data_IF_443781985961
#
_entry.id   IF_443781985961
#
_cell.length_a   1.000
_cell.length_b   1.000
_cell.length_c   1.000
_cell.angle_alpha   90.00
_cell.angle_beta   90.00
_cell.angle_gamma   90.00
#
_symmetry.space_group_name_H-M   'P 1'
#
loop_
_entity.id
_entity.type
_entity.pdbx_description
1 polymer ?
#
# COMPACT_ATOMS: atom_id res chain seq x y z
N UNK A 1 -18.04 -22.83 20.80
CA UNK A 1 -16.80 -21.68 20.24
C UNK A 1 -17.31 -20.63 20.05
N UNK A 2 -17.58 -19.54 21.02
CA UNK A 2 -17.53 -18.36 20.47
C UNK A 2 -17.65 -17.78 21.74
N UNK A 3 -16.76 -17.63 22.55
CA UNK A 3 -16.89 -16.56 23.75
C UNK A 3 -15.06 -16.06 23.94
N UNK A 4 -14.37 -15.50 23.14
CA UNK A 4 -12.81 -14.96 22.95
C UNK A 4 -13.09 -13.54 22.48
N UNK A 5 -14.30 -13.41 21.63
CA UNK A 5 -14.59 -11.95 20.66
C UNK A 5 -15.18 -11.16 21.91
N UNK A 6 -15.97 -11.05 22.87
CA UNK A 6 -16.46 -10.38 23.55
C UNK A 6 -16.17 -9.66 24.70
N UNK A 7 -14.56 -10.40 25.16
CA UNK A 7 -13.27 -9.70 26.28
C UNK A 7 -12.82 -8.44 25.66
N UNK A 8 -12.89 -8.73 24.38
CA UNK A 8 -12.07 -7.44 23.90
C UNK A 8 -12.81 -5.96 24.07
N UNK A 9 -13.80 -5.60 23.82
CA UNK A 9 -14.90 -4.86 23.93
C UNK A 9 -15.08 -3.99 25.14
N UNK A 10 -14.83 -5.02 26.55
CA UNK A 10 -14.73 -4.38 28.10
C UNK A 10 -13.55 -3.67 28.47
N UNK A 11 -12.37 -4.10 27.60
CA UNK A 11 -11.85 -3.06 28.36
C UNK A 11 -11.03 -1.81 27.82
N UNK A 12 -11.26 -1.11 28.60
CA UNK A 12 -10.98 0.15 28.64
C UNK A 12 -9.62 0.87 27.61
N UNK A 13 -8.86 0.07 28.05
CA UNK A 13 -7.42 -0.11 27.71
C UNK A 13 -7.39 -0.28 25.98
N UNK A 14 -8.16 -1.13 25.75
CA UNK A 14 -8.43 -1.84 24.44
C UNK A 14 -9.66 -0.93 23.31
N UNK A 15 -10.47 -0.65 24.00
CA UNK A 15 -11.90 0.83 23.38
C UNK A 15 -10.70 1.97 23.11
N UNK A 16 -9.86 2.69 23.97
CA UNK A 16 -9.30 3.40 23.55
C UNK A 16 -7.68 3.29 22.70
N UNK A 17 -6.89 2.24 22.25
CA UNK A 17 -6.34 1.98 21.24
C UNK A 17 -7.38 1.75 19.57
N UNK A 18 -8.55 0.87 19.89
CA UNK A 18 -9.16 0.99 18.59
C UNK A 18 -9.41 2.29 18.09
N UNK A 19 -10.32 2.89 18.75
CA UNK A 19 -10.56 4.48 18.19
C UNK A 19 -9.70 5.25 17.99
N UNK A 20 -8.24 5.61 18.73
CA UNK A 20 -6.90 5.77 17.78
C UNK A 20 -6.65 5.13 16.76
N UNK A 21 -6.61 3.83 16.63
CA UNK A 21 -6.71 3.22 14.94
C UNK A 21 -7.38 3.62 13.82
N UNK A 22 -8.82 3.85 14.79
CA UNK A 22 -10.16 3.96 13.69
C UNK A 22 -9.56 5.80 12.88
N UNK A 23 -9.22 6.35 14.25
CA UNK A 23 -9.02 7.84 13.69
C UNK A 23 -7.64 8.13 13.05
N UNK A 24 -6.73 7.27 12.96
CA UNK A 24 -5.63 7.35 11.75
C UNK A 24 -6.31 6.31 10.48
N UNK A 25 -7.07 5.91 10.38
CA UNK A 25 -7.85 5.35 9.22
C UNK A 25 -8.21 6.30 8.44
N UNK A 26 -9.01 7.20 9.36
CA UNK A 26 -9.57 8.22 8.84
C UNK A 26 -8.66 9.09 8.16
N UNK A 27 -7.72 9.46 9.12
CA UNK A 27 -7.09 10.81 8.87
C UNK A 27 -6.03 9.78 7.52
N UNK A 28 -5.58 8.78 7.39
CA UNK A 28 -5.26 8.15 6.01
C UNK A 28 -6.00 8.53 4.73
N UNK A 29 -7.47 8.23 5.07
CA UNK A 29 -8.24 8.29 3.26
C UNK A 29 -8.11 9.76 3.14
N UNK A 30 -8.21 10.55 3.99
CA UNK A 30 -8.25 12.24 3.69
C UNK A 30 -6.82 12.54 2.62
N UNK A 31 -5.59 11.85 3.45
CA UNK A 31 -4.04 11.73 3.00
C UNK A 31 -3.80 11.42 1.64
N UNK A 32 -4.42 9.86 1.44
CA UNK A 32 -4.79 8.93 -0.06
C UNK A 32 -5.17 9.66 -1.13
N UNK A 33 -6.50 10.83 -0.68
CA UNK A 33 -7.35 11.18 -1.68
C UNK A 33 -6.60 12.19 -2.52
N UNK A 34 -5.36 12.58 -2.42
CA UNK A 34 -4.19 13.27 -3.11
C UNK A 34 -3.78 12.17 -4.16
N UNK A 35 -3.39 10.90 -3.72
CA UNK A 35 -2.66 10.13 -4.39
C UNK A 35 -3.32 9.83 -6.00
N UNK A 36 -4.14 10.15 -6.35
CA UNK A 36 -4.26 10.63 -7.93
C UNK A 36 -3.15 11.11 -9.01
N UNK A 37 -2.84 11.97 -8.50
CA UNK A 37 -1.74 12.62 -8.69
C UNK A 37 -0.07 11.53 -9.32
N UNK A 38 -0.37 10.70 -8.43
CA UNK A 38 0.94 9.32 -8.95
C UNK A 38 0.38 8.35 -10.02
N UNK A 39 -1.35 8.12 -10.39
CA UNK A 39 -1.54 7.49 -11.01
C UNK A 39 -0.62 6.95 -12.17
N UNK A 40 -0.33 7.97 -13.52
CA UNK A 40 0.83 7.47 -14.36
C UNK A 40 1.93 6.96 -13.93
N UNK A 41 2.84 7.54 -12.82
CA UNK A 41 4.09 6.69 -12.54
C UNK A 41 4.02 5.46 -11.78
N UNK A 42 2.95 5.14 -11.51
CA UNK A 42 2.08 4.12 -10.35
C UNK A 42 1.42 2.57 -11.49
N UNK A 43 1.34 2.88 -12.38
CA UNK A 43 0.69 2.64 -13.64
C UNK A 43 1.93 1.79 -14.50
N UNK A 44 3.16 2.42 -14.61
CA UNK A 44 4.47 1.71 -15.46
C UNK A 44 4.91 0.68 -14.22
N UNK A 45 4.63 0.35 -12.88
CA UNK A 45 5.15 -0.57 -12.27
C UNK A 45 4.27 -2.16 -12.21
N UNK A 46 2.72 -1.14 -12.40
CA UNK A 46 1.71 -2.45 -12.32
C UNK A 46 2.17 -3.89 -13.05
N UNK A 47 2.01 -3.62 -14.89
CA UNK A 47 2.40 -4.93 -15.15
C UNK A 47 3.36 -5.83 -15.07
N UNK A 48 4.44 -5.06 -13.71
CA UNK A 48 5.64 -6.15 -13.78
C UNK A 48 5.05 -6.68 -12.36
N UNK A 49 3.87 -6.71 -11.68
CA UNK A 49 3.48 -7.04 -10.43
C UNK A 49 2.75 -8.06 -11.10
N UNK A 50 1.91 -8.06 -12.12
CA UNK A 50 1.07 -8.41 -12.58
C UNK A 50 1.72 -9.91 -13.50
N UNK A 51 2.90 -9.67 -13.89
CA UNK A 51 3.59 -10.04 -14.55
C UNK A 51 4.08 -11.05 -13.41
N UNK A 52 4.96 -10.53 -12.52
CA UNK A 52 5.92 -11.21 -11.95
C UNK A 52 4.15 -12.12 -10.80
N UNK A 53 3.19 -11.90 -10.47
CA UNK A 53 2.29 -12.62 -9.56
C UNK A 53 1.90 -14.29 -10.65
N UNK A 54 2.22 -14.20 -11.92
CA UNK A 54 1.82 -15.18 -12.90
C UNK A 54 0.52 -15.72 -12.95
N UNK A 55 -0.12 -14.19 -12.86
CA UNK A 55 -1.60 -14.06 -13.44
C UNK A 55 -2.12 -14.77 -14.86
N UNK A 56 -3.44 -15.52 -14.65
CA UNK A 56 -3.64 -16.39 -16.45
C UNK A 56 -4.81 -15.85 -16.52
N UNK A 57 -5.69 -15.70 -18.05
CA UNK A 57 -6.58 -15.95 -18.43
C UNK A 57 -8.06 -16.51 -17.25
N UNK A 58 -9.34 -16.37 -17.04
CA UNK A 58 -9.80 -16.84 -16.43
C UNK A 58 -9.44 -17.28 -15.17
N UNK A 59 -8.73 -16.73 -14.54
CA UNK A 59 -8.55 -16.34 -12.93
C UNK A 59 -9.31 -14.83 -11.99
N UNK A 60 -9.94 -15.35 -10.89
CA UNK A 60 -10.49 -14.48 -10.17
C UNK A 60 -9.50 -13.80 -9.36
N UNK A 61 -9.15 -12.57 -9.86
CA UNK A 61 -8.09 -11.49 -9.06
C UNK A 61 -8.80 -10.51 -8.10
N UNK A 62 -8.50 -10.50 -6.52
CA UNK A 62 -8.45 -9.30 -5.75
C UNK A 62 -7.53 -7.83 -6.08
N UNK A 63 -7.60 -7.19 -6.11
CA UNK A 63 -6.64 -6.10 -5.82
C UNK A 63 -6.55 -5.40 -4.82
N UNK A 64 -6.12 -5.48 -3.54
CA UNK A 64 -6.13 -4.64 -2.28
C UNK A 64 -5.62 -3.51 -1.86
N UNK A 65 -6.38 -2.61 -1.64
CA UNK A 65 -5.93 -1.43 -1.57
C UNK A 65 -5.35 -0.95 -2.76
N UNK A 66 -6.15 -0.85 -3.88
CA UNK A 66 -6.40 -0.95 -5.45
C UNK A 66 -5.54 0.51 -5.81
N UNK A 67 -6.37 1.71 -5.18
CA UNK A 67 -6.02 2.73 -5.36
C UNK A 67 -7.04 3.75 -6.59
N UNK A 68 -6.36 3.61 -7.72
CA UNK A 68 -6.83 4.73 -8.97
C UNK A 68 -7.36 2.95 -9.82
N UNK A 69 -7.18 1.84 -9.60
CA UNK A 69 -6.89 0.10 -10.02
C UNK A 69 -6.33 0.33 -11.30
N UNK A 70 -4.87 0.34 -11.25
CA UNK A 70 -3.53 0.60 -12.02
C UNK A 70 -3.63 -1.14 -12.24
N UNK A 71 -2.97 -1.73 -11.07
CA UNK A 71 -2.94 -2.91 -11.29
C UNK A 71 -4.29 -3.86 -11.96
N UNK A 72 -5.16 -3.62 -11.03
CA UNK A 72 -6.92 -4.11 -11.04
C UNK A 72 -7.43 -4.08 -12.62
N UNK A 73 -7.27 -2.61 -13.62
CA UNK A 73 -7.38 -3.08 -14.71
C UNK A 73 -6.26 -3.15 -15.88
N UNK A 74 -4.92 -3.61 -15.02
CA UNK A 74 -3.83 -4.37 -16.11
C UNK A 74 -3.94 -5.28 -15.59
N UNK A 75 -4.43 -6.05 -15.14
CA UNK A 75 -4.81 -7.44 -15.21
C UNK A 75 -6.29 -7.96 -15.93
N UNK A 76 -7.07 -7.19 -15.95
CA UNK A 76 -8.35 -7.07 -16.52
C UNK A 76 -8.34 -7.48 -18.25
N UNK A 77 -7.41 -6.66 -18.33
CA UNK A 77 -6.84 -6.83 -20.20
C UNK A 77 -6.65 -8.58 -20.21
N UNK A 78 -6.04 -8.92 -19.65
CA UNK A 78 -5.63 -10.36 -19.58
C UNK A 78 -6.78 -11.24 -19.43
N UNK A 79 -7.99 -10.63 -19.53
CA UNK A 79 -9.16 -11.99 -19.64
C UNK A 79 -9.38 -12.65 -17.57
N UNK A 80 -8.63 -11.83 -17.34
CA UNK A 80 -8.85 -12.07 -15.79
C UNK A 80 -10.36 -11.36 -14.98
N UNK A 81 -11.07 -11.91 -13.89
CA UNK A 81 -11.80 -11.08 -14.00
C UNK A 81 -11.70 -10.70 -12.29
N UNK A 82 -11.77 -9.42 -12.25
CA UNK A 82 -11.10 -8.52 -11.28
C UNK A 82 -12.11 -8.12 -10.32
N UNK A 83 -11.73 -7.68 -9.28
CA UNK A 83 -12.20 -6.95 -7.89
C UNK A 83 -11.44 -5.94 -7.44
N UNK A 84 -11.51 -5.08 -6.94
CA UNK A 84 -10.29 -4.24 -5.98
C UNK A 84 -10.91 -3.30 -5.30
N UNK A 85 -10.71 -3.18 -3.98
CA UNK A 85 -11.16 -2.50 -2.66
C UNK A 85 -9.96 -1.45 -1.95
N UNK A 86 -10.29 -0.62 -1.96
CA UNK A 86 -9.39 0.47 -1.15
C UNK A 86 -10.40 1.53 -0.23
N UNK A 87 -9.58 2.04 0.75
CA UNK A 87 -9.92 2.63 2.15
C UNK A 87 -10.68 3.69 1.94
N UNK A 88 -10.08 4.31 0.41
CA UNK A 88 -10.46 6.05 0.02
C UNK A 88 -11.38 5.71 -1.12
N UNK A 89 -12.44 7.05 -1.12
CA UNK A 89 -13.28 6.55 -1.99
C UNK A 89 -13.56 7.39 -3.05
N UNK A 90 -12.63 8.89 -2.59
CA UNK A 90 -11.82 8.72 -4.18
C UNK A 90 -11.54 8.22 -4.73
N UNK A 91 -10.25 7.31 -4.33
CA UNK A 91 -9.34 6.73 -5.30
C UNK A 91 -10.09 5.33 -6.19
N UNK A 92 -11.24 5.03 -5.09
CA UNK A 92 -12.24 4.28 -5.64
C UNK A 92 -13.04 4.77 -6.89
N UNK A 93 -13.71 6.08 -6.80
CA UNK A 93 -14.30 6.77 -8.04
C UNK A 93 -13.49 6.81 -9.25
N UNK A 94 -12.16 7.34 -8.88
CA UNK A 94 -11.31 7.18 -9.95
C UNK A 94 -10.93 6.06 -10.35
N UNK A 95 -10.79 5.00 -10.05
CA UNK A 95 -10.95 3.51 -10.27
C UNK A 95 -12.06 2.77 -11.55
N UNK A 96 -13.34 3.28 -10.84
CA UNK A 96 -14.14 3.03 -11.74
C UNK A 96 -14.52 4.28 -12.91
N UNK A 97 -14.06 5.01 -12.69
CA UNK A 97 -13.80 6.49 -13.93
C UNK A 97 -12.55 5.36 -14.98
N UNK A 98 -11.74 5.20 -14.26
CA UNK A 98 -10.72 4.44 -15.50
C UNK A 98 -11.12 3.16 -15.71
N UNK A 99 -12.06 2.44 -15.44
CA UNK A 99 -12.44 1.17 -15.81
C UNK A 99 -13.28 1.36 -16.95
N UNK A 100 -14.32 2.61 -16.74
CA UNK A 100 -15.02 2.91 -18.12
C UNK A 100 -14.50 3.74 -18.99
N UNK A 101 -13.46 4.49 -18.77
CA UNK A 101 -12.63 5.04 -20.10
C UNK A 101 -12.16 3.99 -20.47
N UNK A 102 -11.54 2.84 -20.18
CA UNK A 102 -10.64 1.41 -20.75
C UNK A 102 -11.48 0.89 -21.20
N UNK A 103 -12.72 0.60 -21.03
CA UNK A 103 -14.23 -0.12 -21.85
C UNK A 103 -13.77 -2.05 -21.23
N UNK A 104 -13.00 -1.44 -19.67
CA UNK A 104 -13.15 -3.11 -19.22
C UNK A 104 -13.65 -2.79 -17.98
N UNK A 105 -13.98 -4.50 -17.88
CA UNK A 105 -15.04 -4.76 -16.60
C UNK A 105 -13.97 -4.82 -15.30
N UNK A 106 -14.27 -4.32 -14.77
CA UNK A 106 -13.88 -4.45 -13.18
C UNK A 106 -14.64 -4.01 -11.70
N UNK A 107 -15.17 -4.44 -10.91
CA UNK A 107 -16.07 -4.32 -10.20
C UNK A 107 -14.23 -3.93 -8.71
N UNK A 108 -15.42 -2.15 -8.47
CA UNK A 108 -14.56 -1.58 -7.14
C UNK A 108 -15.52 -1.06 -6.24
N UNK A 109 -14.42 -1.55 -4.99
CA UNK A 109 -15.96 -0.95 -4.06
C UNK A 109 -14.78 -0.50 -2.43
N UNK A 110 -15.43 0.48 -1.85
CA UNK A 110 -14.69 0.79 -0.72
C UNK A 110 -14.51 -0.29 0.90
N UNK A 111 -13.64 -0.51 1.04
CA UNK A 111 -13.46 -1.09 2.26
C UNK A 111 -12.01 -1.57 2.77
N UNK A 112 -11.85 -2.15 4.01
CA UNK A 112 -10.45 -2.08 4.52
C UNK A 112 -9.87 -3.22 4.44
N UNK A 113 -8.73 -3.13 4.24
CA UNK A 113 -8.03 -4.30 3.67
C UNK A 113 -7.45 -5.17 5.11
N UNK A 114 -7.86 -4.76 6.23
CA UNK A 114 -7.88 -5.63 7.45
C UNK A 114 -9.10 -6.14 7.87
N UNK A 115 -10.17 -6.12 6.82
CA UNK A 115 -11.68 -6.44 7.01
C UNK A 115 -12.35 -6.60 5.67
N UNK A 116 -11.48 -7.86 5.07
CA UNK A 116 -12.38 -7.57 3.70
C UNK A 116 -13.60 -8.44 3.19
N UNK A 117 -14.52 -7.58 2.93
CA UNK A 117 -15.68 -8.10 3.08
C UNK A 117 -16.01 -9.40 1.92
N UNK A 118 -15.05 -10.16 1.27
CA UNK A 118 -15.67 -11.40 0.53
C UNK A 118 -15.24 -12.69 1.75
N UNK A 119 -15.59 -13.66 0.92
CA UNK A 119 -16.35 -15.07 1.40
C UNK A 119 -14.97 -16.00 1.59
N UNK A 120 -14.50 -16.48 2.41
CA UNK A 120 -13.42 -17.59 2.66
C UNK A 120 -13.09 -18.62 0.50
N UNK A 121 -11.25 -18.42 0.56
CA UNK A 121 -11.62 -19.39 -0.98
C UNK A 121 -12.05 -18.60 -1.76
N UNK A 122 -11.97 -17.51 -1.80
CA UNK A 122 -13.41 -16.56 -3.30
C UNK A 122 -12.46 -16.63 -4.12
N UNK A 123 -11.27 -15.80 -4.03
CA UNK A 123 -10.06 -15.62 -5.11
C UNK A 123 -8.58 -16.76 -5.28
N UNK A 124 -8.47 -16.62 -6.94
CA UNK A 124 -7.53 -17.81 -7.26
C UNK A 124 -6.09 -16.74 -6.83
N UNK A 125 -5.97 -15.37 -6.92
CA UNK A 125 -4.71 -14.57 -7.02
C UNK A 125 -5.29 -13.35 -6.18
N UNK A 126 -4.46 -12.89 -5.15
CA UNK A 126 -4.48 -11.62 -4.33
C UNK A 126 -3.64 -10.82 -4.66
N UNK A 127 -3.48 -9.48 -5.11
CA UNK A 127 -2.60 -8.12 -5.71
C UNK A 127 -3.03 -6.78 -4.57
N UNK A 128 -1.55 -6.35 -4.44
CA UNK A 128 -1.79 -5.14 -3.74
C UNK A 128 -0.26 -4.74 -4.56
N UNK A 129 -0.43 -3.51 -4.93
CA UNK A 129 0.87 -2.74 -5.24
C UNK A 129 1.10 -1.80 -4.21
N UNK A 130 2.47 -1.49 -3.12
CA UNK A 130 1.80 -0.31 -2.14
C UNK A 130 1.39 -0.44 -1.21
N UNK A 131 -0.07 -0.73 -1.55
CA UNK A 131 -0.97 0.42 -0.25
C UNK A 131 -1.43 -0.46 1.12
N UNK A 132 -1.42 -2.30 0.88
CA UNK A 132 -1.75 -2.99 2.03
C UNK A 132 -0.95 -2.63 3.09
N UNK A 133 0.91 -2.29 2.35
CA UNK A 133 1.89 -2.09 3.81
C UNK A 133 1.36 -0.49 4.67
N UNK A 134 0.08 0.51 4.59
CA UNK A 134 0.02 0.91 5.72
C UNK A 134 -1.02 0.88 6.17
N UNK A 135 -1.72 -0.50 6.40
CA UNK A 135 -2.96 -1.07 6.87
C UNK A 135 -2.08 -1.22 8.36
N UNK A 136 -2.76 -0.89 9.06
CA UNK A 136 -1.90 -0.52 10.65
C UNK A 136 -1.79 -2.29 11.39
N UNK A 137 -2.43 -3.03 11.04
CA UNK A 137 -2.49 -4.03 12.00
C UNK A 137 -2.27 -5.20 10.71
N UNK A 138 -0.59 -5.41 10.06
CA UNK A 138 -0.41 -6.30 9.45
C UNK A 138 -0.72 -7.75 9.87
N UNK A 139 -0.89 -8.21 11.10
CA UNK A 139 -1.04 -9.91 11.15
C UNK A 139 -2.60 -9.66 10.88
N UNK A 140 -3.55 -8.62 10.61
CA UNK A 140 -4.96 -9.01 10.49
C UNK A 140 -5.17 -8.84 8.80
N UNK A 141 -4.37 -8.15 8.21
CA UNK A 141 -4.09 -8.00 6.39
C UNK A 141 -3.69 -9.45 5.81
N UNK A 142 -2.58 -10.07 6.82
CA UNK A 142 -2.30 -11.12 6.52
C UNK A 142 -3.12 -12.48 6.61
N UNK A 143 -4.09 -12.15 7.33
CA UNK A 143 -4.71 -13.26 7.72
C UNK A 143 -6.13 -12.94 6.79
N UNK A 144 -6.73 -11.66 6.22
CA UNK A 144 -7.58 -11.57 5.39
C UNK A 144 -7.14 -12.13 4.45
N UNK A 145 -6.10 -11.85 3.81
CA UNK A 145 -5.24 -12.04 2.62
C UNK A 145 -5.31 -13.17 2.35
N UNK A 146 -5.05 -14.25 3.43
CA UNK A 146 -4.81 -15.84 3.35
C UNK A 146 -6.44 -16.05 3.41
N UNK A 147 -7.39 -16.14 3.86
CA UNK A 147 -8.49 -15.98 4.38
C UNK A 147 -9.60 -16.25 3.01
N UNK A 148 -9.48 -15.07 2.06
CA UNK A 148 -9.81 -15.37 0.93
C UNK A 148 -9.26 -15.69 -0.19
N UNK A 149 -8.27 -16.05 -0.14
CA UNK A 149 -7.51 -17.05 -1.18
C UNK A 149 -8.06 -18.76 -1.18
N UNK A 150 -7.93 -19.11 -2.39
CA UNK A 150 -8.41 -20.20 -2.33
C UNK A 150 -7.24 -21.35 -1.68
N UNK A 151 -7.12 -22.33 -1.50
CA UNK A 151 -5.63 -22.87 -0.98
C UNK A 151 -5.04 -22.88 -2.30
N UNK A 152 -3.46 -23.31 -2.72
CA UNK A 152 -3.23 -22.97 -3.82
C UNK A 152 -3.20 -21.61 -4.19
N UNK A 153 -3.50 -20.51 -4.02
CA UNK A 153 -3.76 -19.64 -4.69
C UNK A 153 -2.64 -18.48 -4.62
N UNK A 154 -2.71 -17.69 -5.45
CA UNK A 154 -1.30 -16.57 -5.17
C UNK A 154 -1.64 -15.93 -4.23
N UNK A 155 -0.58 -15.48 -3.92
CA UNK A 155 -0.39 -13.41 -3.36
C UNK A 155 0.73 -13.22 -3.96
N UNK A 156 0.56 -11.72 -4.60
CA UNK A 156 1.77 -11.21 -4.92
C UNK A 156 1.57 -9.80 -4.35
N UNK A 157 2.72 -9.06 -4.27
CA UNK A 157 2.59 -7.83 -3.82
C UNK A 157 4.10 -6.72 -4.20
N UNK A 158 4.25 -5.41 -4.01
CA UNK A 158 5.01 -4.41 -3.97
C UNK A 158 4.79 -3.74 -2.92
N UNK A 159 5.98 -3.59 -2.32
CA UNK A 159 6.65 -2.67 -0.95
C UNK A 159 7.97 -1.92 -0.88
N UNK A 160 8.32 -1.16 -0.69
CA UNK A 160 9.88 -0.22 -0.83
C UNK A 160 10.92 -1.20 0.29
N UNK A 161 11.72 -1.04 -0.44
CA UNK A 161 12.94 -1.50 0.49
C UNK A 161 13.56 -0.56 1.39
N UNK A 162 13.66 -1.15 2.74
CA UNK A 162 13.74 0.32 3.62
C UNK A 162 15.13 1.07 3.31
N UNK A 163 16.55 0.36 2.35
CA UNK A 163 17.96 0.85 2.45
C UNK A 163 17.63 1.76 0.86
N UNK A 164 16.13 1.95 0.11
CA UNK A 164 16.27 2.50 -0.89
C UNK A 164 15.26 3.75 -0.79
N UNK A 165 15.28 4.73 -1.62
CA UNK A 165 14.51 5.99 -1.81
C UNK A 165 13.16 5.64 -0.97
N UNK A 166 12.10 5.46 -1.59
CA UNK A 166 11.08 5.67 -0.72
C UNK A 166 11.16 4.68 0.71
N UNK A 167 11.89 3.83 1.25
CA UNK A 167 11.99 3.22 2.65
C UNK A 167 12.74 4.13 3.37
N UNK A 168 13.37 4.69 2.81
CA UNK A 168 14.33 6.12 3.78
C UNK A 168 13.68 7.05 3.53
N UNK A 169 12.56 7.68 2.68
CA UNK A 169 11.61 8.11 2.50
C UNK A 169 10.70 8.58 3.94
N UNK A 170 10.10 7.44 4.11
CA UNK A 170 9.35 6.79 5.30
C UNK A 170 9.75 6.74 6.29
N UNK A 171 11.10 6.03 6.48
CA UNK A 171 11.61 6.29 7.76
C UNK A 171 11.93 7.80 8.13
N UNK A 172 12.49 8.74 7.11
CA UNK A 172 12.62 10.18 7.41
C UNK A 172 11.67 10.94 7.99
N UNK A 173 9.94 10.40 7.13
CA UNK A 173 8.97 10.78 7.84
C UNK A 173 8.48 10.52 9.35
N UNK A 174 8.65 8.79 9.97
CA UNK A 174 8.48 8.93 11.17
C UNK A 174 9.60 9.42 12.29
N UNK A 175 10.83 9.88 11.78
CA UNK A 175 11.92 10.28 12.72
C UNK A 175 11.27 11.84 13.01
N UNK A 176 10.77 12.75 12.37
CA UNK A 176 9.90 13.69 12.57
C UNK A 176 8.55 13.89 12.79
N UNK A 177 7.64 13.05 13.09
CA UNK A 177 6.45 12.32 13.50
C UNK A 177 6.52 12.20 14.69
N UNK A 178 5.39 12.15 15.36
CA UNK A 178 4.75 11.66 16.45
C UNK A 178 4.99 9.92 16.37
N UNK A 179 5.60 9.32 17.63
CA UNK A 179 5.62 7.40 17.73
C UNK A 179 4.22 7.21 17.32
N UNK A 180 4.45 5.91 16.67
CA UNK A 180 3.34 5.60 16.33
C UNK A 180 2.39 4.70 17.57
N UNK A 181 0.83 5.02 17.95
CA UNK A 181 0.51 3.90 18.46
C UNK A 181 0.52 2.69 18.84
N UNK A 182 0.82 2.02 20.02
CA UNK A 182 0.70 0.89 20.73
C UNK A 182 0.13 -0.11 19.72
N UNK A 183 0.34 -0.87 18.95
CA UNK A 183 -0.17 -1.96 17.55
C UNK A 183 -0.01 -1.76 16.59
N UNK A 184 0.02 0.03 16.16
CA UNK A 184 0.59 0.24 14.99
C UNK A 184 2.10 -0.19 14.44
N UNK A 185 1.90 -1.01 13.29
CA UNK A 185 3.48 -0.98 12.71
C UNK A 185 3.78 -0.18 11.78
N UNK A 186 4.82 0.06 11.59
CA UNK A 186 5.67 0.93 10.58
C UNK A 186 5.56 0.27 9.20
N UNK A 187 5.14 1.18 8.37
CA UNK A 187 5.28 0.49 6.93
C UNK A 187 6.68 0.12 6.51
N UNK A 188 7.24 0.50 6.82
CA UNK A 188 8.73 0.31 6.19
C UNK A 188 9.63 -0.77 6.40
N UNK A 189 8.47 -1.35 7.63
CA UNK A 189 8.89 -3.14 8.11
C UNK A 189 8.63 -4.16 6.39
N UNK A 190 7.68 -3.37 5.85
CA UNK A 190 7.32 -4.16 4.79
C UNK A 190 8.18 -3.97 3.62
N UNK A 191 9.61 -3.25 3.98
CA UNK A 191 10.45 -3.24 2.89
C UNK A 191 11.77 -4.08 2.71
N UNK A 192 11.44 -5.00 4.09
CA UNK A 192 12.69 -6.08 4.30
C UNK A 192 12.04 -7.30 4.57
N UNK A 193 13.07 -7.95 3.63
CA UNK A 193 12.30 -9.67 3.28
C UNK A 193 12.65 -10.25 4.44
N UNK A 194 13.14 -10.51 5.96
CA UNK A 194 13.16 -11.40 6.83
C UNK A 194 11.91 -11.40 7.80
N UNK A 195 11.49 -9.52 7.51
CA UNK A 195 10.09 -9.77 8.26
C UNK A 195 8.92 -9.54 7.35
N UNK A 196 9.14 -10.10 5.87
CA UNK A 196 7.88 -10.28 5.28
C UNK A 196 7.65 -11.97 5.19
N UNK A 197 8.87 -13.03 5.30
CA UNK A 197 9.02 -13.86 6.00
C UNK A 197 8.16 -14.57 6.98
N UNK A 198 8.52 -13.83 7.91
CA UNK A 198 8.27 -14.43 9.31
C UNK A 198 6.73 -14.02 9.02
N UNK A 199 6.27 -12.80 8.53
CA UNK A 199 4.63 -12.43 8.77
C UNK A 199 3.69 -13.43 7.64
N UNK A 200 4.33 -14.47 6.64
CA UNK A 200 3.87 -14.72 5.87
C UNK A 200 3.70 -15.89 6.33
N UNK A 201 5.02 -17.18 6.82
CA UNK A 201 4.86 -18.34 7.17
C UNK A 201 4.11 -19.33 7.68
N UNK A 202 3.15 -18.65 8.53
CA UNK A 202 2.08 -18.87 9.27
C UNK A 202 0.80 -19.83 7.79
N UNK A 203 0.62 -18.81 7.00
CA UNK A 203 -0.92 -18.76 5.88
C UNK A 203 -0.10 -19.34 4.40
N UNK A 204 1.29 -18.76 4.29
CA UNK A 204 2.03 -19.39 2.59
C UNK A 204 3.57 -20.14 2.91
N UNK A 205 3.62 -20.36 1.78
CA UNK A 205 5.05 -20.86 1.19
C UNK A 205 5.58 -20.82 -0.08
N UNK A 206 6.37 -20.96 -0.83
CA UNK A 206 7.02 -20.74 -1.59
C UNK A 206 7.43 -19.25 -1.78
N UNK A 207 8.09 -18.65 -0.76
CA UNK A 207 8.04 -17.35 -1.15
C UNK A 207 9.76 -16.88 -2.18
N UNK A 208 8.72 -16.18 -2.81
CA UNK A 208 9.48 -15.44 -4.37
C UNK A 208 10.13 -14.19 -3.97
N UNK A 209 11.67 -13.53 -4.17
CA UNK A 209 11.22 -11.73 -4.47
C UNK A 209 12.03 -11.57 -5.60
N UNK A 210 11.63 -10.63 -6.02
CA UNK A 210 11.87 -9.96 -7.22
C UNK A 210 12.26 -8.27 -7.29
N UNK A 211 13.09 -8.06 -7.39
CA UNK A 211 13.33 -6.61 -7.27
C UNK A 211 13.06 -5.36 -9.01
N UNK A 212 12.42 -4.64 -8.79
CA UNK A 212 12.32 -3.59 -9.99
C UNK A 212 12.43 -2.20 -9.96
N UNK A 213 12.18 -0.92 -10.45
CA UNK A 213 12.79 0.01 -10.76
C UNK A 213 11.48 1.18 -11.19
N UNK A 214 10.70 1.76 -10.61
CA UNK A 214 10.33 3.15 -11.44
C UNK A 214 10.95 4.27 -11.71
N UNK A 215 11.05 5.35 -12.87
CA UNK A 215 11.45 6.46 -12.90
C UNK A 215 10.51 7.82 -13.10
N UNK A 216 10.42 8.69 -11.45
CA UNK A 216 9.48 9.55 -11.40
C UNK A 216 10.04 10.49 -12.83
N UNK A 217 9.37 11.08 -13.41
CA UNK A 217 9.84 12.01 -14.19
C UNK A 217 9.85 13.75 -13.32
N UNK A 218 10.69 14.57 -12.95
CA UNK A 218 10.98 15.41 -12.93
C UNK A 218 12.27 16.54 -13.11
N UNK A 219 11.89 17.78 -13.47
CA UNK A 219 12.58 19.03 -13.34
C UNK A 219 13.96 19.23 -13.10
N UNK A 220 13.33 19.32 -11.69
CA UNK A 220 14.34 19.01 -10.04
C UNK A 220 14.09 18.27 -8.86
N UNK A 221 15.01 17.90 -8.11
CA UNK A 221 14.50 17.39 -6.35
C UNK A 221 13.92 18.98 -6.23
N UNK A 222 14.07 20.10 -6.66
CA UNK A 222 13.29 20.90 -5.46
C UNK A 222 11.45 20.96 -5.91
N UNK A 223 11.46 20.54 -7.47
CA UNK A 223 10.44 20.11 -7.55
C UNK A 223 9.36 18.58 -7.38
N UNK A 224 10.14 17.70 -7.21
CA UNK A 224 9.47 16.67 -6.41
C UNK A 224 9.08 16.39 -4.97
N UNK A 225 10.26 17.83 -4.03
CA UNK A 225 9.64 17.67 -3.15
C UNK A 225 8.49 18.22 -2.69
N UNK A 226 7.90 19.92 -3.94
CA UNK A 226 6.95 20.32 -3.65
C UNK A 226 5.62 19.14 -4.19
N UNK A 227 5.84 18.61 -4.88
CA UNK A 227 5.06 17.44 -5.54
C UNK A 227 4.68 16.84 -4.60
N UNK A 228 5.79 16.38 -3.78
CA UNK A 228 5.64 15.03 -2.77
C UNK A 228 4.38 15.96 -1.26
N UNK A 229 5.35 17.21 -1.13
CA UNK A 229 4.41 17.90 -0.05
C UNK A 229 2.45 18.23 -0.20
N UNK A 230 2.43 17.88 -1.68
CA UNK A 230 1.19 18.13 -2.18
C UNK A 230 0.10 16.38 -2.10
N UNK A 231 1.04 15.62 -2.36
CA UNK A 231 0.30 14.60 -2.59
C UNK A 231 0.67 13.35 -1.74
N UNK A 232 1.42 13.40 -1.33
CA UNK A 232 1.90 12.26 -0.50
C UNK A 232 1.55 11.91 1.06
N UNK A 233 0.66 11.95 1.21
CA UNK A 233 -0.09 12.00 2.63
C UNK A 233 0.24 11.92 3.70
N UNK A 234 1.22 10.91 4.19
CA UNK A 234 2.08 11.27 5.44
C UNK A 234 3.23 12.57 5.26
N UNK A 235 3.51 12.75 4.28
CA UNK A 235 4.45 13.97 3.71
C UNK A 235 3.59 14.95 4.45
N UNK A 236 2.64 15.11 3.58
CA UNK A 236 1.54 16.30 3.62
C UNK A 236 0.56 16.58 4.64
N UNK A 237 0.72 15.70 5.65
CA UNK A 237 0.05 15.78 7.03
C UNK A 237 1.08 16.49 7.95
N UNK A 238 2.46 15.54 7.81
CA UNK A 238 3.64 16.01 8.73
C UNK A 238 3.75 18.24 8.16
N UNK A 239 3.98 17.99 6.87
CA UNK A 239 3.99 18.96 6.78
C UNK A 239 3.19 20.39 7.24
N UNK A 240 1.91 19.89 7.68
CA UNK A 240 0.52 20.82 8.19
C UNK A 240 0.57 20.59 9.33
N UNK A 241 1.13 19.53 10.14
CA UNK A 241 1.72 19.43 11.92
C UNK A 241 2.97 20.15 12.30
N UNK A 242 3.52 20.77 11.39
CA UNK A 242 4.74 21.68 11.82
C UNK A 242 4.19 22.88 11.51
N UNK A 243 3.56 22.99 10.80
CA UNK A 243 3.16 24.72 10.48
C UNK A 243 3.61 25.75 11.22
N UNK A 244 3.70 25.28 12.63
CA UNK A 244 3.59 26.36 13.61
C UNK A 244 5.31 26.13 14.38
N UNK A 245 6.05 25.26 13.72
CA UNK A 245 7.30 25.28 14.15
C UNK A 245 8.39 25.23 12.65
N UNK A 246 8.58 26.91 12.14
CA UNK A 246 9.16 26.49 10.94
C UNK A 246 10.68 26.17 10.95
N UNK A 247 11.27 25.96 11.93
CA UNK A 247 12.30 25.84 12.45
C UNK A 247 12.65 24.15 11.80
N UNK A 248 11.56 23.17 12.49
CA UNK A 248 11.14 21.84 12.58
C UNK A 248 11.16 21.32 10.70
N UNK A 249 10.12 22.08 10.15
CA UNK A 249 9.58 22.50 9.24
C UNK A 249 10.46 22.37 7.93
N UNK A 250 11.24 23.09 8.16
CA UNK A 250 13.07 23.75 7.15
C UNK A 250 13.87 22.41 7.31
N UNK A 251 14.21 21.90 8.76
CA UNK A 251 14.91 20.61 8.91
C UNK A 251 14.32 19.18 8.03
N UNK A 252 13.18 19.05 8.25
CA UNK A 252 12.24 17.85 7.42
C UNK A 252 12.92 18.62 5.98
N UNK A 253 12.10 19.75 5.23
CA UNK A 253 12.10 19.88 3.75
C UNK A 253 13.94 19.79 3.16
N UNK A 254 14.95 20.33 3.98
CA UNK A 254 16.11 19.76 3.62
C UNK A 254 16.47 18.41 3.51
N UNK A 255 15.71 17.57 4.76
CA UNK A 255 16.42 16.23 5.22
C UNK A 255 15.81 15.40 3.65
N UNK A 256 14.46 15.96 3.07
CA UNK A 256 13.72 15.41 2.57
C UNK A 256 14.55 15.65 0.48
N UNK A 257 14.89 16.81 0.87
CA UNK A 257 15.35 17.24 -0.48
C UNK A 257 16.73 16.70 -0.61
N UNK A 258 18.05 16.38 0.07
CA UNK A 258 18.68 15.83 0.35
C UNK A 258 18.84 14.26 0.18
N UNK A 259 17.74 13.59 0.38
CA UNK A 259 17.54 12.22 0.31
C UNK A 259 17.23 12.60 -1.01
N UNK A 260 16.55 13.06 -1.76
CA UNK A 260 15.93 13.51 -3.19
C UNK A 260 16.60 13.26 -4.02
N UNK A 261 18.12 14.34 -3.94
CA UNK A 261 19.12 14.60 -4.26
C UNK A 261 20.31 12.99 -4.51
N UNK A 262 20.12 12.37 -4.08
CA UNK A 262 21.23 11.27 -3.98
C UNK A 262 20.53 10.64 -5.06
N UNK A 263 18.98 10.60 -5.20
CA UNK A 263 18.31 9.45 -6.20
C UNK A 263 17.86 9.88 -7.22
N UNK A 264 18.80 11.68 -7.75
CA UNK A 264 18.39 12.09 -8.79
C UNK A 264 18.99 12.03 -9.50
N UNK A 265 18.63 11.65 -11.14
CA UNK A 265 19.91 11.72 -12.58
C UNK A 265 18.52 12.33 -13.70
N UNK A 266 19.58 12.80 -14.62
CA UNK A 266 18.59 13.34 -15.83
C UNK A 266 17.05 12.88 -15.95
N UNK A 267 16.43 14.40 -14.87
CA UNK A 267 14.90 14.76 -14.85
C UNK A 267 14.54 13.61 -14.55
N UNK A 268 14.69 12.11 -13.81
CA UNK A 268 13.67 11.42 -13.22
C UNK A 268 14.32 11.13 -11.32
N UNK A 269 13.74 10.87 -10.51
CA UNK A 269 14.01 10.27 -9.53
C UNK A 269 13.69 8.73 -9.17
N UNK A 270 14.94 8.18 -9.58
CA UNK A 270 14.41 6.56 -9.11
C UNK A 270 14.00 5.91 -7.87
N UNK A 271 13.19 5.29 -8.22
CA UNK A 271 12.13 4.64 -7.20
C UNK A 271 12.02 3.14 -7.17
N UNK A 272 13.26 2.19 -6.08
CA UNK A 272 12.83 0.91 -6.68
C UNK A 272 12.26 0.28 -5.70
N UNK A 273 11.88 -1.18 -6.10
CA UNK A 273 10.55 -1.62 -4.92
C UNK A 273 11.02 -3.22 -5.26
N UNK A 274 10.20 -3.38 -3.87
CA UNK A 274 10.28 -5.33 -3.82
C UNK A 274 9.18 -5.64 -4.10
N UNK A 275 9.24 -7.09 -4.99
CA UNK A 275 8.11 -7.40 -5.17
C UNK A 275 8.26 -8.72 -4.39
N UNK A 276 7.05 -9.41 -4.01
CA UNK A 276 7.23 -10.75 -3.50
C UNK A 276 5.52 -11.74 -3.74
N UNK A 277 6.30 -12.76 -4.16
CA UNK A 277 5.27 -13.79 -3.93
C UNK A 277 5.28 -15.04 -3.47
N UNK A 278 4.08 -15.43 -3.07
CA UNK A 278 4.06 -16.69 -2.10
C UNK A 278 2.96 -17.45 -2.70
N UNK A 279 2.48 -18.52 -1.95
CA UNK A 279 1.35 -19.66 -2.40
C UNK A 279 0.68 -19.49 -1.23
N UNK A 280 -0.56 -19.62 -1.19
CA UNK A 280 -1.22 -19.85 0.31
C UNK A 280 -1.37 -21.36 0.58
N UNK A 281 -0.84 -22.25 1.27
CA UNK A 281 -0.78 -23.54 2.13
C UNK A 281 -2.42 -24.06 1.91
N UNK A 282 -2.53 -24.93 1.76
CA UNK A 282 -3.03 -26.39 1.63
C UNK A 282 -3.88 -26.51 2.96
#
# INVERSE_FOLDING_TARGET
>A
MFNQDVNILENPSMRGQMTKIEELKEKAKVGWASFISFEALTSTAAPKLVKFSGVRQGMKLLDVACGTGVVALTASRLGVEVEGIDLTPELISRAIENSKIMGLKAKFIEGDAEFLPYKENEFDVVLSQYGHMFAPRPALVVKELARVLKPGGILAFSTWPKELFMGKFFKLIESFSQPLPPGVASPVLWGDMAVIEERLKDHFNQIEFGRDTMFAPTMSPAHMLKLFEKNVGPLANLVKALADDPTKLKNLRNAVLELIENFFSDNFLRQDFLMTRCIKKV
#
